data_IF_118368185660
#
_entry.id   IF_118368185660
#
_cell.length_a   1.000
_cell.length_b   1.000
_cell.length_c   1.000
_cell.angle_alpha   90.00
_cell.angle_beta   90.00
_cell.angle_gamma   90.00
#
_symmetry.space_group_name_H-M   'P 1'
#
loop_
_entity.id
_entity.type
_entity.pdbx_description
1 polymer ?
#
# COMPACT_ATOMS: atom_id res chain seq x y z
N UNK A 1 -2.53 29.30 5.26
CA UNK A 1 -3.14 27.67 5.00
C UNK A 1 -4.02 27.05 3.53
N UNK A 2 -3.80 28.10 2.41
CA UNK A 2 -4.07 27.64 1.83
C UNK A 2 -3.61 26.57 0.54
N UNK A 3 -2.30 26.34 0.81
CA UNK A 3 -1.49 25.42 -0.23
C UNK A 3 -1.86 24.10 0.29
N UNK A 4 -1.69 23.29 1.67
CA UNK A 4 -1.98 22.12 1.63
C UNK A 4 -3.31 21.15 0.54
N UNK A 5 -4.57 22.22 1.29
CA UNK A 5 -5.77 21.64 0.68
C UNK A 5 -6.01 21.66 -0.70
N UNK A 6 -5.34 22.80 -1.85
CA UNK A 6 -4.97 22.58 -3.19
C UNK A 6 -4.14 21.43 -3.71
N UNK A 7 -2.86 21.12 -2.90
CA UNK A 7 -2.47 20.44 -3.39
C UNK A 7 -3.12 19.05 -2.88
N UNK A 8 -3.75 18.70 -2.25
CA UNK A 8 -4.23 17.52 -2.51
C UNK A 8 -6.09 17.31 -2.83
N UNK A 9 -6.28 18.74 -2.80
CA UNK A 9 -7.22 18.39 -4.13
C UNK A 9 -7.13 18.37 -5.47
N UNK A 10 -5.69 18.94 -5.74
CA UNK A 10 -4.18 18.22 -7.02
C UNK A 10 -4.02 16.99 -6.96
N UNK A 11 -4.16 15.85 -6.00
CA UNK A 11 -4.54 14.97 -6.26
C UNK A 11 -2.34 14.01 -5.66
N UNK A 12 -1.97 15.49 -5.23
CA UNK A 12 -0.66 15.67 -4.58
C UNK A 12 -0.38 14.48 -3.50
N UNK A 13 0.71 14.11 -3.47
CA UNK A 13 0.75 12.81 -1.86
C UNK A 13 1.65 13.79 -0.91
N UNK A 14 1.03 14.15 0.18
CA UNK A 14 0.89 15.08 1.42
C UNK A 14 2.18 14.46 2.55
N UNK A 15 2.19 13.61 2.70
CA UNK A 15 3.49 12.75 3.55
C UNK A 15 4.39 12.45 2.35
N UNK A 16 5.30 10.96 3.27
CA UNK A 16 5.99 10.34 2.81
C UNK A 16 5.49 9.55 1.70
N UNK A 17 5.48 9.24 0.86
CA UNK A 17 5.13 7.97 -0.28
C UNK A 17 5.34 6.78 0.60
N UNK A 18 4.24 5.68 1.17
CA UNK A 18 3.90 4.12 1.38
C UNK A 18 4.66 4.00 0.48
N UNK A 19 5.33 2.55 1.46
CA UNK A 19 6.34 1.46 0.92
C UNK A 19 5.66 0.78 -0.87
N UNK A 20 7.04 0.37 -1.67
CA UNK A 20 6.20 0.59 -2.97
C UNK A 20 6.35 1.23 -3.71
N UNK A 21 6.81 2.98 -3.35
CA UNK A 21 6.94 4.15 -3.75
C UNK A 21 8.04 4.98 -3.20
N UNK A 22 8.74 5.37 -4.13
CA UNK A 22 9.90 6.27 -3.71
C UNK A 22 9.29 8.07 -4.07
N UNK A 23 9.73 8.65 -3.26
CA UNK A 23 9.74 10.62 -3.97
C UNK A 23 10.66 10.89 -4.58
N UNK A 24 10.36 11.41 -5.94
CA UNK A 24 11.88 11.84 -6.73
C UNK A 24 11.27 13.47 -7.04
N UNK A 25 12.38 13.98 -7.01
CA UNK A 25 12.46 15.57 -7.28
C UNK A 25 12.25 15.66 -8.81
N UNK A 26 11.57 16.29 -10.15
CA UNK A 26 11.39 16.22 -11.43
C UNK A 26 11.37 17.98 -11.55
N UNK A 27 12.71 18.31 -12.42
CA UNK A 27 12.64 19.55 -12.17
C UNK A 27 12.04 19.18 -14.13
N UNK A 28 11.12 20.46 -14.21
CA UNK A 28 10.72 21.06 -15.54
C UNK A 28 11.11 21.41 -16.39
N UNK A 29 10.30 21.87 -17.58
CA UNK A 29 11.64 22.86 -18.41
C UNK A 29 11.66 24.19 -18.35
N UNK A 30 10.78 24.64 -17.02
CA UNK A 30 11.02 25.85 -16.26
C UNK A 30 11.95 26.27 -15.41
N UNK A 31 12.57 25.12 -14.89
CA UNK A 31 13.83 25.20 -14.10
C UNK A 31 13.19 24.34 -12.68
N UNK A 32 11.75 24.40 -13.23
CA UNK A 32 11.21 24.27 -11.27
C UNK A 32 11.14 22.85 -10.77
N UNK A 33 11.37 22.75 -9.75
CA UNK A 33 11.31 21.37 -8.89
C UNK A 33 10.02 20.87 -8.20
N UNK A 34 9.13 19.97 -9.14
CA UNK A 34 8.19 19.40 -8.82
C UNK A 34 8.57 18.11 -7.38
N UNK A 35 8.04 17.92 -6.86
CA UNK A 35 7.92 16.41 -5.57
C UNK A 35 6.78 16.27 -6.19
N UNK A 36 7.23 15.15 -7.06
CA UNK A 36 6.31 13.95 -7.29
C UNK A 36 6.74 12.67 -6.69
N UNK A 37 5.83 11.49 -7.10
CA UNK A 37 5.80 9.96 -6.53
C UNK A 37 6.26 8.80 -7.14
N UNK A 38 6.95 7.76 -8.00
CA UNK A 38 7.11 6.94 -8.68
C UNK A 38 6.93 5.62 -8.24
N UNK A 39 6.71 4.42 -8.58
CA UNK A 39 6.95 3.49 -8.32
C UNK A 39 8.23 2.63 -8.08
N UNK A 40 8.68 2.42 -6.67
CA UNK A 40 9.67 1.46 -6.19
C UNK A 40 9.48 0.05 -6.78
N UNK A 41 10.83 -0.20 -7.95
CA UNK A 41 10.95 -1.50 -8.61
C UNK A 41 11.08 -2.65 -7.81
N UNK A 42 11.67 -2.04 -6.53
CA UNK A 42 12.49 -3.04 -5.92
C UNK A 42 11.15 -3.84 -5.03
N UNK A 43 10.23 -2.63 -4.57
CA UNK A 43 9.43 -3.26 -3.41
C UNK A 43 8.21 -3.74 -4.17
N UNK A 44 7.90 -2.59 -5.22
CA UNK A 44 6.23 -3.06 -5.55
C UNK A 44 5.95 -4.40 -6.43
N UNK A 45 6.74 -4.95 -6.54
CA UNK A 45 6.35 -6.57 -6.77
C UNK A 45 5.96 -7.28 -5.51
N UNK A 46 6.38 -6.93 -4.74
CA UNK A 46 5.83 -7.52 -3.43
C UNK A 46 4.65 -6.70 -2.80
N UNK A 47 4.49 -5.86 -2.95
CA UNK A 47 3.18 -5.20 -2.63
C UNK A 47 2.35 -5.88 -3.10
N UNK A 48 1.82 -5.76 -4.85
CA UNK A 48 1.05 -6.45 -5.45
C UNK A 48 0.78 -7.59 -5.41
N UNK A 49 1.94 -8.38 -4.94
CA UNK A 49 1.60 -9.68 -4.37
C UNK A 49 1.21 -10.09 -3.06
N UNK A 50 1.39 -9.08 -2.32
CA UNK A 50 0.88 -9.83 -1.08
C UNK A 50 -0.88 -9.08 -0.99
N UNK A 51 -0.96 -7.98 -2.06
CA UNK A 51 -2.69 -7.86 -2.42
C UNK A 51 -3.00 -8.79 -2.67
N UNK A 52 -2.67 -9.36 -4.02
CA UNK A 52 -3.27 -10.54 -4.96
C UNK A 52 -3.37 -11.88 -3.80
N UNK A 53 -2.77 -12.36 -2.75
CA UNK A 53 -2.48 -13.51 -2.20
C UNK A 53 -3.65 -13.23 -1.06
N UNK A 54 -3.69 -12.34 -0.36
CA UNK A 54 -4.15 -11.95 0.78
C UNK A 54 -6.18 -12.41 -0.41
N UNK A 55 -6.37 -11.06 -1.15
CA UNK A 55 -7.66 -11.72 -1.51
C UNK A 55 -7.65 -12.61 -2.11
N UNK A 56 -6.82 -13.98 -2.58
CA UNK A 56 -7.19 -14.83 -2.82
C UNK A 56 -7.88 -15.98 -1.28
N UNK A 57 -8.39 -15.27 -0.19
CA UNK A 57 -8.74 -15.65 1.05
C UNK A 57 -8.15 -16.96 1.60
N UNK A 58 -6.94 -17.35 1.11
CA UNK A 58 -6.33 -18.61 1.47
C UNK A 58 -5.52 -18.61 2.51
N UNK A 59 -4.66 -16.78 2.57
CA UNK A 59 -3.56 -16.94 3.27
C UNK A 59 -3.77 -15.81 4.51
N UNK A 60 -3.29 -16.28 5.86
CA UNK A 60 -3.54 -15.41 7.05
C UNK A 60 -2.53 -14.76 6.66
N UNK A 61 -2.74 -13.27 7.10
CA UNK A 61 -1.91 -11.93 7.41
C UNK A 61 -0.20 -12.58 8.22
N UNK A 62 -0.32 -13.71 8.66
CA UNK A 62 1.08 -14.17 9.22
C UNK A 62 2.02 -15.00 8.61
N UNK A 63 1.20 -15.65 7.60
CA UNK A 63 1.68 -16.40 6.23
C UNK A 63 2.44 -15.58 5.35
N UNK A 64 1.72 -14.79 4.99
CA UNK A 64 2.05 -13.46 3.95
C UNK A 64 3.00 -13.00 4.22
N UNK A 65 3.13 -12.48 5.94
CA UNK A 65 4.20 -11.32 6.27
C UNK A 65 5.26 -12.40 6.35
N UNK A 66 5.56 -13.58 6.54
CA UNK A 66 6.55 -14.30 6.90
C UNK A 66 7.37 -14.67 5.31
N UNK A 67 6.59 -14.85 4.28
CA UNK A 67 6.94 -14.86 3.05
C UNK A 67 7.27 -13.81 2.77
N UNK A 68 7.08 -12.56 2.68
CA UNK A 68 7.54 -10.79 2.28
C UNK A 68 8.91 -11.45 3.00
N UNK A 69 8.55 -11.34 4.21
CA UNK A 69 10.50 -11.10 4.62
C UNK A 69 11.52 -12.51 4.07
N UNK A 70 11.08 -13.50 3.26
CA UNK A 70 11.91 -14.36 3.05
C UNK A 70 12.08 -14.21 1.42
N UNK A 71 11.26 -13.00 0.92
CA UNK A 71 11.56 -12.24 -0.18
C UNK A 71 12.17 -11.18 -0.08
N UNK A 72 12.59 -10.98 1.00
CA UNK A 72 13.61 -10.02 1.15
C UNK A 72 12.80 -8.30 1.61
N UNK A 73 11.37 -8.10 1.97
CA UNK A 73 10.70 -6.76 1.65
C UNK A 73 10.92 -6.42 2.81
N UNK A 74 11.70 -5.55 2.94
CA UNK A 74 12.50 -4.15 3.72
C UNK A 74 11.69 -2.50 3.89
N UNK A 75 11.70 -1.98 4.66
CA UNK A 75 11.55 -0.24 4.77
C UNK A 75 12.78 0.14 3.80
N UNK A 76 12.09 1.42 3.35
CA UNK A 76 13.07 2.33 2.82
C UNK A 76 14.29 2.90 3.76
N UNK A 77 15.16 2.59 3.45
CA UNK A 77 16.09 3.64 4.36
C UNK A 77 16.08 5.34 4.29
N UNK A 78 16.76 5.17 5.50
CA UNK A 78 16.47 6.60 5.96
C UNK A 78 17.75 7.33 6.87
N UNK A 79 18.27 9.00 6.35
CA UNK A 79 19.31 9.02 6.56
C UNK A 79 19.64 8.75 8.28
N UNK A 80 18.59 9.25 9.51
CA UNK A 80 18.12 8.26 10.98
C UNK A 80 17.93 6.71 10.99
N UNK A 81 17.34 6.02 9.86
CA UNK A 81 17.28 4.56 9.81
C UNK A 81 17.25 3.92 9.15
N UNK A 82 18.02 2.31 9.02
CA UNK A 82 18.94 1.99 8.24
C UNK A 82 17.71 0.96 7.69
N UNK A 83 17.76 0.27 6.22
CA UNK A 83 16.22 -0.30 5.58
C UNK A 83 16.35 -1.96 7.24
N UNK A 84 14.97 -2.48 6.88
CA UNK A 84 15.14 -3.50 7.94
C UNK A 84 13.87 -4.27 7.15
N UNK A 85 13.25 -5.28 7.96
CA UNK A 85 12.05 -6.12 7.40
C UNK A 85 10.74 -5.15 8.31
N UNK A 86 10.21 -5.62 7.20
CA UNK A 86 8.97 -5.00 7.42
C UNK A 86 7.96 -5.38 9.02
N UNK A 87 7.74 -4.97 9.81
CA UNK A 87 6.73 -5.46 10.90
C UNK A 87 5.29 -5.87 10.26
N UNK A 88 4.23 -6.49 11.54
CA UNK A 88 2.81 -7.38 10.59
C UNK A 88 1.96 -6.15 10.61
N UNK A 89 2.36 -5.59 11.34
CA UNK A 89 1.32 -4.07 11.73
C UNK A 89 1.30 -3.26 10.32
N UNK A 90 2.81 -3.41 9.96
CA UNK A 90 2.88 -2.73 8.70
C UNK A 90 2.40 -3.11 7.55
N UNK A 91 2.15 -4.10 7.72
CA UNK A 91 1.29 -5.35 6.17
C UNK A 91 -0.49 -4.92 6.38
N UNK A 92 -0.18 -4.84 7.74
CA UNK A 92 -2.24 -4.54 8.01
C UNK A 92 -2.39 -3.21 7.93
N UNK A 93 -1.49 -2.15 8.14
CA UNK A 93 -2.04 -1.04 7.10
C UNK A 93 -1.69 -0.74 5.83
N UNK A 94 -0.57 -1.39 5.46
CA UNK A 94 -0.77 -1.76 4.22
C UNK A 94 -1.84 -1.92 2.97
N UNK A 95 -2.49 -3.22 3.78
CA UNK A 95 -3.31 -3.86 3.15
C UNK A 95 -5.17 -2.96 3.10
N UNK A 96 -4.92 -2.25 3.85
CA UNK A 96 -6.25 -0.95 4.07
C UNK A 96 -6.01 0.17 3.35
N UNK A 97 -4.29 0.56 2.93
CA UNK A 97 -4.01 2.32 2.32
C UNK A 97 -4.79 2.32 1.21
N UNK A 98 -5.54 3.10 0.69
CA UNK A 98 -6.41 3.15 -0.53
C UNK A 98 -5.46 3.56 -1.57
N UNK A 99 -3.92 4.32 -1.15
CA UNK A 99 -3.10 4.83 -1.87
C UNK A 99 -2.58 3.79 -3.09
N UNK A 100 -2.58 2.42 -2.68
CA UNK A 100 -2.22 1.29 -3.54
C UNK A 100 -3.50 1.27 -4.38
N UNK A 101 -4.62 1.21 -4.33
CA UNK A 101 -5.63 1.90 -5.73
C UNK A 101 -5.84 2.71 -6.54
N UNK A 102 -4.58 4.27 -5.97
CA UNK A 102 -5.14 5.26 -6.71
C UNK A 102 -5.32 6.49 -5.75
N UNK A 103 -5.66 6.43 -4.82
CA UNK A 103 -6.67 7.24 -4.50
C UNK A 103 -5.96 7.81 -2.92
N UNK A 104 -5.78 8.99 -2.59
CA UNK A 104 -5.31 9.76 -1.45
C UNK A 104 -6.11 10.28 -0.53
N UNK A 105 -5.81 10.06 0.78
CA UNK A 105 -6.96 10.71 1.37
C UNK A 105 -6.04 11.98 2.04
N UNK A 106 -6.87 12.67 2.49
CA UNK A 106 -6.70 14.85 3.00
C UNK A 106 -8.03 14.86 3.70
N UNK A 107 -7.99 15.06 4.96
CA UNK A 107 -8.34 15.72 5.74
C UNK A 107 -9.86 15.11 5.53
N UNK A 108 -10.08 14.05 5.98
CA UNK A 108 -11.06 13.02 6.17
C UNK A 108 -12.21 12.78 4.81
N UNK A 109 -11.17 13.38 3.68
CA UNK A 109 -11.75 13.22 2.45
C UNK A 109 -10.87 11.92 1.47
N UNK A 110 -11.50 11.52 0.53
CA UNK A 110 -10.53 10.36 -0.32
C UNK A 110 -10.47 11.33 -1.44
N UNK A 111 -9.72 11.59 -2.63
CA UNK A 111 -9.38 12.16 -4.09
C UNK A 111 -8.86 10.98 -4.91
N UNK A 112 -8.72 11.30 -6.16
CA UNK A 112 -8.04 10.70 -6.60
C UNK A 112 -6.43 11.40 -6.67
N UNK A 113 -5.65 9.98 -6.75
CA UNK A 113 -4.37 10.37 -6.74
C UNK A 113 -3.56 10.65 -8.35
N UNK A 114 -2.30 11.33 -8.33
CA UNK A 114 -1.71 11.57 -9.51
C UNK A 114 -0.49 10.73 -9.70
N UNK A 115 -0.24 10.02 -8.70
CA UNK A 115 0.88 8.85 -8.59
C UNK A 115 0.14 7.50 -9.59
N UNK A 116 0.62 6.82 -10.03
CA UNK A 116 0.64 5.20 -10.53
C UNK A 116 -0.07 4.47 -9.59
N UNK A 117 -1.15 3.59 -9.73
CA UNK A 117 -1.41 2.44 -8.80
C UNK A 117 -1.20 1.40 -9.59
N UNK A 118 -0.39 0.56 -8.30
CA UNK A 118 0.41 -0.86 -8.63
C UNK A 118 -0.53 -1.95 -8.05
N UNK A 119 -1.88 -1.78 -7.54
CA UNK A 119 -2.61 -2.37 -7.49
C UNK A 119 -4.18 -2.10 -8.28
N UNK A 120 -5.05 -2.78 -8.83
CA UNK A 120 -6.00 -3.18 -9.58
C UNK A 120 -7.15 -2.36 -7.94
N UNK A 121 -8.48 -1.89 -8.44
CA UNK A 121 -9.30 -1.33 -7.49
C UNK A 121 -10.20 -2.25 -6.86
N UNK A 122 -9.94 -3.52 -8.45
CA UNK A 122 -11.23 -4.84 -7.69
C UNK A 122 -10.43 -5.65 -6.66
N UNK A 123 -9.01 -5.75 -6.67
CA UNK A 123 -8.41 -6.08 -5.71
C UNK A 123 -8.33 -5.54 -4.61
N UNK A 124 -8.09 -4.74 -3.91
CA UNK A 124 -7.96 -3.71 -3.36
C UNK A 124 -9.75 -3.69 -2.45
N UNK A 125 -10.78 -3.58 -2.91
CA UNK A 125 -11.95 -4.29 -2.31
C UNK A 125 -12.13 -5.18 -1.79
N UNK A 126 -11.57 -6.47 -2.66
CA UNK A 126 -11.50 -7.73 -2.05
C UNK A 126 -10.98 -8.19 -0.97
N UNK A 127 -9.73 -7.09 -0.72
CA UNK A 127 -9.26 -7.30 0.36
C UNK A 127 -9.80 -6.65 1.41
N UNK A 128 -10.80 -6.02 1.12
CA UNK A 128 -11.48 -5.22 2.53
C UNK A 128 -12.62 -6.06 2.61
N UNK A 129 -13.05 -6.58 2.30
CA UNK A 129 -14.12 -7.89 1.89
C UNK A 129 -13.95 -8.95 2.65
N UNK A 130 -12.25 -8.95 2.64
CA UNK A 130 -11.46 -10.32 3.50
C UNK A 130 -11.13 -10.08 5.04
N UNK A 131 -10.69 -8.96 4.83
CA UNK A 131 -10.32 -7.99 5.93
C UNK A 131 -11.38 -7.74 7.34
N UNK A 132 -12.98 -7.48 6.39
CA UNK A 132 -14.33 -7.34 7.69
C UNK A 132 -14.88 -8.51 7.97
N UNK A 133 -14.85 -9.72 7.34
CA UNK A 133 -15.35 -10.45 7.86
C UNK A 133 -14.75 -11.47 8.80
N UNK A 134 -12.96 -11.04 8.88
CA UNK A 134 -12.32 -11.00 10.37
C UNK A 134 -12.60 -10.86 11.70
N UNK A 135 -14.29 -10.83 12.07
CA UNK A 135 -14.41 -10.00 13.24
C UNK A 135 -14.55 -11.30 13.78
N UNK A 136 -14.26 -11.87 15.11
CA UNK A 136 -14.05 -12.84 15.39
C UNK A 136 -14.90 -13.87 16.36
N UNK A 137 -16.58 -13.86 15.44
CA UNK A 137 -17.67 -14.94 16.15
C UNK A 137 -18.26 -15.62 15.09
N UNK A 138 -17.49 -15.25 14.03
CA UNK A 138 -18.61 -16.44 12.76
C UNK A 138 -17.66 -16.30 11.62
N UNK A 139 -17.38 -18.33 11.52
CA UNK A 139 -17.13 -18.72 10.00
C UNK A 139 -15.30 -18.81 10.20
N UNK A 140 -15.27 -19.97 10.99
CA UNK A 140 -14.29 -20.87 10.39
C UNK A 140 -15.17 -21.83 9.27
N UNK A 141 -14.78 -21.68 8.47
CA UNK A 141 -15.23 -22.98 7.30
C UNK A 141 -14.24 -24.19 7.48
N UNK A 142 -14.62 -24.87 8.49
CA UNK A 142 -13.78 -26.69 8.29
C UNK A 142 -14.54 -27.35 6.86
N UNK A 143 -13.74 -27.04 6.31
CA UNK A 143 -14.24 -27.39 4.98
C UNK A 143 -12.86 -28.28 4.15
N UNK A 144 -12.55 -29.53 3.80
CA UNK A 144 -12.80 -30.55 3.72
C UNK A 144 -11.65 -31.54 3.42
N UNK A 145 -11.18 -32.70 4.27
CA UNK A 145 -10.97 -33.51 4.01
C UNK A 145 -11.73 -34.65 2.74
N UNK A 146 -11.51 -34.50 1.70
CA UNK A 146 -12.23 -35.52 0.06
C UNK A 146 -11.51 -35.17 -0.91
N UNK A 147 -10.77 -36.49 -1.52
CA UNK A 147 -10.74 -37.58 -1.57
C UNK A 147 -9.47 -38.11 -1.47
#
# INVERSE_FOLDING_TARGET
MKGLTQKAAQGGTTNRAPIGYVNVGVRDERGRENRTVQVDEERAPHITWAFQVYASGRWTLSQIHRELIARGLTTLPTPKRPSKPIAISTLHRLLSNPYYKGDVRFKGATYKGSHEAIVPKEVWYKVQQCSTHTSPRLMRPKCMTTT
#
